data_IF_273772451988
#
_entry.id   IF_273772451988
#
_cell.length_a   1.000
_cell.length_b   1.000
_cell.length_c   1.000
_cell.angle_alpha   90.00
_cell.angle_beta   90.00
_cell.angle_gamma   90.00
#
_symmetry.space_group_name_H-M   'P 1'
#
loop_
_entity.id
_entity.type
_entity.pdbx_description
1 polymer ?
#
# COMPACT_ATOMS: atom_id res chain seq x y z
N UNK A 1 5.11 6.72 -2.46
CA UNK A 1 4.33 5.96 -1.56
C UNK A 1 3.79 6.91 -1.35
N UNK A 2 2.22 6.40 -1.40
CA UNK A 2 1.03 7.49 -0.34
C UNK A 2 0.72 6.82 0.73
N UNK A 3 0.83 7.63 1.44
CA UNK A 3 0.48 7.74 3.02
C UNK A 3 -0.95 8.03 3.47
N UNK A 4 -2.14 7.36 3.91
CA UNK A 4 -3.26 7.71 4.26
C UNK A 4 -3.74 7.36 5.92
N UNK A 5 -3.35 8.46 6.22
CA UNK A 5 -3.69 8.80 7.94
C UNK A 5 -5.12 9.30 7.92
N UNK A 6 -5.88 8.72 8.90
CA UNK A 6 -7.39 8.74 8.97
C UNK A 6 -7.21 10.08 10.53
N UNK A 7 -8.53 10.62 10.64
CA UNK A 7 -8.19 12.36 11.52
C UNK A 7 -8.56 11.18 12.48
N UNK A 8 -9.34 10.32 12.86
CA UNK A 8 -9.55 9.34 14.14
C UNK A 8 -9.10 8.36 14.05
N UNK A 9 -8.10 8.13 15.26
CA UNK A 9 -7.31 7.12 15.77
C UNK A 9 -7.35 5.82 15.73
N UNK A 10 -9.05 5.35 15.62
CA UNK A 10 -9.65 3.74 14.89
C UNK A 10 -10.54 3.53 13.73
N UNK A 11 -10.25 5.69 13.09
CA UNK A 11 -11.17 5.50 11.61
C UNK A 11 -9.95 4.88 10.41
N UNK A 12 -9.53 3.98 10.49
CA UNK A 12 -8.71 3.29 9.72
C UNK A 12 -9.83 2.14 8.89
N UNK A 13 -10.67 1.77 9.51
CA UNK A 13 -11.30 0.39 8.83
C UNK A 13 -12.71 1.46 8.02
N UNK A 14 -13.25 2.78 8.35
CA UNK A 14 -14.07 3.82 7.88
C UNK A 14 -13.13 3.80 6.69
N UNK A 15 -11.99 4.10 6.60
CA UNK A 15 -11.39 4.61 5.48
C UNK A 15 -10.92 3.70 4.26
N UNK A 16 -10.66 2.33 4.75
CA UNK A 16 -10.47 1.05 3.95
C UNK A 16 -12.12 1.03 3.24
N UNK A 17 -13.45 0.72 3.96
CA UNK A 17 -14.59 0.76 3.45
C UNK A 17 -14.95 1.56 2.63
N UNK A 18 -14.13 3.57 2.29
CA UNK A 18 -14.37 4.42 1.91
C UNK A 18 -13.52 4.13 0.52
N UNK A 19 -12.71 3.55 0.38
CA UNK A 19 -11.92 3.06 -0.58
C UNK A 19 -12.28 2.57 -1.76
N UNK A 20 -12.14 3.32 -2.80
CA UNK A 20 -12.49 3.14 -4.34
C UNK A 20 -10.99 3.49 -5.16
N UNK A 21 -11.23 2.41 -6.24
CA UNK A 21 -10.02 3.24 -7.12
C UNK A 21 -10.27 4.30 -7.66
N UNK A 22 -11.36 4.96 -7.73
CA UNK A 22 -11.85 6.39 -7.98
C UNK A 22 -11.41 7.47 -6.94
N UNK A 23 -11.78 6.87 -6.01
CA UNK A 23 -11.39 8.09 -4.92
C UNK A 23 -9.80 7.96 -4.28
N UNK A 24 -9.06 7.08 -4.71
CA UNK A 24 -7.62 7.54 -4.20
C UNK A 24 -6.85 7.61 -5.92
N UNK A 25 -7.46 7.97 -7.31
CA UNK A 25 -7.12 8.55 -7.96
C UNK A 25 -7.53 9.97 -7.52
N UNK A 26 -8.45 10.44 -7.34
CA UNK A 26 -8.71 11.29 -6.95
C UNK A 26 -8.08 11.81 -5.21
N UNK A 27 -7.81 11.78 -4.93
CA UNK A 27 -6.73 11.79 -3.87
C UNK A 27 -5.52 11.80 -4.40
N UNK A 28 -4.92 11.04 -5.41
CA UNK A 28 -3.81 11.40 -5.95
C UNK A 28 -3.60 12.90 -6.65
N UNK A 29 -5.04 13.38 -7.39
CA UNK A 29 -4.88 14.32 -8.10
C UNK A 29 -5.03 15.77 -7.14
N UNK A 30 -5.10 15.33 -6.45
CA UNK A 30 -5.79 16.57 -5.18
C UNK A 30 -4.16 16.82 -4.12
N UNK A 31 -3.17 15.89 -4.38
CA UNK A 31 -2.17 16.55 -3.74
C UNK A 31 -1.46 17.75 -4.03
N UNK A 32 -0.59 18.25 -3.07
CA UNK A 32 0.49 19.28 -3.72
C UNK A 32 1.35 19.08 -2.90
N UNK A 33 2.49 19.69 -3.80
CA UNK A 33 3.77 19.94 -3.62
C UNK A 33 3.80 20.88 -2.38
N UNK A 34 3.94 20.47 -0.98
CA UNK A 34 4.27 21.70 0.20
C UNK A 34 5.37 21.31 1.28
N UNK A 35 6.44 21.76 1.64
CA UNK A 35 6.79 21.93 3.02
C UNK A 35 5.98 21.31 4.20
N UNK A 36 6.69 20.38 4.21
CA UNK A 36 5.90 19.23 5.87
C UNK A 36 7.04 18.90 6.41
N UNK A 37 6.92 18.68 7.82
CA UNK A 37 7.53 17.81 8.98
C UNK A 37 6.95 16.87 8.94
N UNK A 38 7.48 15.64 8.52
CA UNK A 38 7.03 14.03 8.46
C UNK A 38 7.38 13.37 9.48
N UNK A 39 6.79 12.72 10.46
CA UNK A 39 6.91 11.54 11.73
C UNK A 39 6.42 10.47 10.65
N UNK A 40 7.18 9.80 10.55
CA UNK A 40 6.47 8.23 10.06
C UNK A 40 7.63 7.14 10.73
N UNK A 41 6.85 6.36 11.53
CA UNK A 41 7.33 5.12 12.05
C UNK A 41 8.40 3.85 10.86
N UNK A 42 9.87 3.62 11.38
CA UNK A 42 10.48 2.67 10.59
C UNK A 42 9.44 1.29 10.89
N UNK A 43 9.29 0.50 10.19
CA UNK A 43 8.21 -0.57 10.16
C UNK A 43 9.01 -1.47 9.22
N UNK A 44 8.97 -3.25 9.45
CA UNK A 44 9.43 -4.14 8.26
C UNK A 44 7.79 -5.10 8.58
N UNK A 45 6.90 -5.53 7.51
CA UNK A 45 5.79 -6.19 7.04
C UNK A 45 5.90 -7.17 5.80
N UNK A 46 6.09 -8.75 6.80
CA UNK A 46 6.42 -9.84 6.04
C UNK A 46 4.70 -10.81 5.74
N UNK A 47 4.73 -10.09 4.72
CA UNK A 47 2.91 -11.02 4.27
C UNK A 47 3.13 -12.53 3.50
N UNK A 48 2.79 -13.39 4.03
CA UNK A 48 2.53 -14.63 3.27
C UNK A 48 0.76 -15.34 3.38
N UNK A 49 0.27 -15.71 2.45
CA UNK A 49 -0.87 -15.78 2.16
C UNK A 49 -1.58 -16.94 1.22
N UNK A 50 -2.06 -18.00 1.29
CA UNK A 50 -2.63 -19.26 0.51
C UNK A 50 -3.88 -18.23 0.07
N UNK A 51 -4.18 -18.06 -0.85
CA UNK A 51 -5.09 -17.26 -1.78
C UNK A 51 -5.85 -17.60 -3.24
N UNK A 52 -5.47 -19.09 -3.12
CA UNK A 52 -6.86 -20.30 -3.60
C UNK A 52 -8.30 -19.88 -3.61
N UNK A 53 -8.65 -20.01 -2.20
CA UNK A 53 -10.19 -19.24 -1.41
C UNK A 53 -10.56 -17.79 -1.93
N UNK A 54 -9.69 -17.19 -2.20
CA UNK A 54 -10.21 -16.03 -2.57
C UNK A 54 -10.19 -15.89 -3.72
N UNK A 55 -9.39 -16.26 -4.47
CA UNK A 55 -9.23 -16.26 -6.07
C UNK A 55 -10.36 -17.48 -6.24
N UNK A 56 -10.67 -18.20 -5.63
CA UNK A 56 -11.87 -18.88 -6.28
C UNK A 56 -13.52 -18.03 -5.55
N UNK A 57 -13.79 -17.17 -4.49
CA UNK A 57 -14.34 -16.62 -4.52
C UNK A 57 -15.16 -15.42 -5.43
N UNK A 58 -13.83 -14.63 -6.11
CA UNK A 58 -14.04 -13.54 -7.13
C UNK A 58 -14.32 -14.03 -8.24
N UNK A 59 -14.35 -15.47 -8.73
CA UNK A 59 -15.11 -16.34 -10.05
C UNK A 59 -13.90 -17.26 -10.37
N UNK A 60 -12.98 -17.19 -9.93
CA UNK A 60 -11.70 -18.21 -10.87
C UNK A 60 -12.16 -19.47 -10.81
N UNK A 61 -12.98 -20.03 -10.37
CA UNK A 61 -13.24 -21.64 -9.64
C UNK A 61 -12.79 -22.56 -10.75
N UNK A 62 -12.71 -22.30 -12.17
CA UNK A 62 -12.15 -23.36 -13.11
C UNK A 62 -11.28 -24.29 -12.77
N UNK A 63 -10.35 -23.18 -12.69
CA UNK A 63 -8.88 -23.25 -12.91
C UNK A 63 -8.39 -24.03 -11.59
N UNK A 64 -9.11 -24.25 -10.59
CA UNK A 64 -8.77 -25.09 -9.38
C UNK A 64 -9.59 -26.59 -9.45
N UNK A 65 -10.19 -26.69 -10.44
CA UNK A 65 -10.98 -28.16 -10.58
C UNK A 65 -11.04 -28.89 -11.91
N UNK A 66 -11.48 -30.52 -11.71
CA UNK A 66 -10.81 -30.94 -12.97
C UNK A 66 -11.50 -30.79 -14.29
N UNK A 67 -12.36 -29.39 -14.53
CA UNK A 67 -12.63 -28.48 -15.88
C UNK A 67 -11.61 -27.70 -16.15
N UNK A 68 -10.10 -27.30 -15.15
CA UNK A 68 -9.06 -26.69 -15.48
C UNK A 68 -8.73 -27.05 -17.26
N UNK A 69 -8.38 -25.84 -17.73
CA UNK A 69 -8.14 -25.92 -19.27
C UNK A 69 -6.69 -24.79 -19.46
N UNK A 70 -5.65 -25.76 -19.42
CA UNK A 70 -4.63 -24.78 -19.83
C UNK A 70 -4.33 -25.33 -20.85
N UNK A 71 -4.65 -26.58 -22.10
CA UNK A 71 -4.00 -26.62 -23.08
C UNK A 71 -3.09 -25.75 -24.29
N UNK A 72 -3.18 -24.34 -24.03
CA UNK A 72 -2.59 -23.43 -24.70
C UNK A 72 -1.16 -23.08 -23.79
N UNK A 73 -0.73 -23.87 -22.43
CA UNK A 73 0.21 -23.76 -21.80
C UNK A 73 0.72 -25.19 -22.20
N UNK A 74 0.30 -25.88 -22.12
CA UNK A 74 0.69 -27.53 -21.64
C UNK A 74 -0.18 -28.57 -22.79
N UNK A 75 0.78 -29.58 -22.96
CA UNK A 75 -0.30 -30.58 -23.91
C UNK A 75 -0.49 -31.59 -23.20
N UNK A 76 -0.38 -31.22 -21.60
CA UNK A 76 -0.36 -33.00 -20.73
C UNK A 76 -1.77 -32.62 -19.64
N UNK A 77 -3.42 -33.19 -20.69
CA UNK A 77 -4.05 -33.12 -20.14
C UNK A 77 -4.69 -31.83 -18.80
N UNK A 78 -5.37 -32.68 -17.94
CA UNK A 78 -6.22 -31.59 -17.12
C UNK A 78 -5.05 -31.54 -15.83
N UNK A 79 -5.19 -30.36 -15.60
CA UNK A 79 -3.89 -29.66 -15.33
C UNK A 79 -4.06 -28.72 -14.10
N UNK A 80 -5.11 -28.72 -13.03
CA UNK A 80 -5.59 -27.98 -12.04
C UNK A 80 -4.69 -26.63 -11.32
N UNK A 81 -4.85 -25.54 -10.70
CA UNK A 81 -3.74 -25.20 -9.80
C UNK A 81 -4.25 -25.85 -8.87
N UNK A 82 -3.14 -26.22 -7.89
CA UNK A 82 -3.47 -26.99 -6.34
C UNK A 82 -3.34 -25.25 -5.68
N UNK A 83 -2.79 -24.27 -5.93
CA UNK A 83 -2.71 -23.25 -4.89
C UNK A 83 -1.98 -22.46 -5.11
N UNK A 84 -2.17 -21.35 -4.62
CA UNK A 84 -1.74 -20.26 -5.23
C UNK A 84 -0.96 -19.18 -3.77
N UNK A 85 0.49 -19.34 -3.67
CA UNK A 85 0.73 -18.38 -2.56
C UNK A 85 1.31 -17.33 -2.55
N UNK A 86 0.82 -16.58 -2.12
CA UNK A 86 1.51 -14.79 -2.49
C UNK A 86 2.23 -14.46 -1.19
N UNK A 87 3.43 -14.04 -1.27
CA UNK A 87 4.21 -13.46 -0.46
C UNK A 87 4.75 -12.13 -0.68
N UNK A 88 4.73 -11.19 0.14
CA UNK A 88 5.37 -10.04 -0.30
C UNK A 88 6.45 -9.74 1.44
N UNK A 89 6.91 -8.59 0.91
CA UNK A 89 7.99 -8.04 2.32
C UNK A 89 8.50 -6.72 1.88
N UNK A 90 8.17 -5.46 2.85
CA UNK A 90 8.22 -4.02 2.32
C UNK A 90 8.71 -3.99 4.19
N UNK A 91 9.60 -3.23 3.80
CA UNK A 91 10.38 -2.51 4.91
C UNK A 91 11.04 -1.15 4.44
N UNK A 92 10.82 0.17 5.27
CA UNK A 92 10.76 1.19 5.40
C UNK A 92 11.33 2.07 6.40
N UNK A 93 12.85 2.22 6.23
CA UNK A 93 13.58 3.06 7.12
C UNK A 93 14.02 4.26 6.44
N UNK A 94 15.26 4.90 7.17
CA UNK A 94 15.41 6.63 6.81
C UNK A 94 16.11 6.20 5.31
N UNK A 95 17.13 5.02 5.21
CA UNK A 95 18.06 5.28 4.07
C UNK A 95 17.57 4.75 2.86
N UNK A 96 16.22 4.88 2.67
CA UNK A 96 15.24 4.93 1.65
C UNK A 96 15.73 6.03 0.76
N UNK A 97 16.19 7.13 0.65
CA UNK A 97 16.58 8.25 -0.49
C UNK A 97 17.79 9.19 0.17
N UNK A 98 19.26 8.99 0.36
CA UNK A 98 20.21 10.03 0.50
C UNK A 98 19.88 10.91 -0.01
N UNK A 99 20.60 11.73 0.84
CA UNK A 99 20.28 13.43 0.32
C UNK A 99 19.04 14.21 0.34
N UNK A 100 18.80 14.80 1.17
CA UNK A 100 17.68 16.38 1.24
C UNK A 100 18.13 17.10 3.03
N UNK A 101 18.99 16.50 4.00
CA UNK A 101 18.69 17.41 5.63
C UNK A 101 19.64 17.83 5.84
N UNK A 102 20.64 18.80 4.98
CA UNK A 102 21.25 20.37 5.56
C UNK A 102 20.81 21.26 4.62
N UNK A 103 20.31 21.79 5.19
CA UNK A 103 19.61 23.28 4.67
C UNK A 103 19.83 24.12 6.39
N UNK A 104 21.47 24.83 6.23
CA UNK A 104 21.58 25.57 7.13
C UNK A 104 20.54 26.51 8.44
N UNK A 105 21.07 26.55 9.61
CA UNK A 105 20.36 27.09 11.15
C UNK A 105 20.31 28.83 9.89
N UNK A 106 19.52 29.29 9.72
CA UNK A 106 19.08 30.77 9.60
C UNK A 106 17.46 30.83 10.11
N UNK A 107 18.43 31.40 11.68
CA UNK A 107 17.18 32.28 12.14
C UNK A 107 16.65 33.27 11.31
N UNK A 108 15.23 33.23 11.62
CA UNK A 108 14.15 34.81 10.94
C UNK A 108 12.93 34.26 11.52
N UNK A 109 12.67 34.89 12.75
CA UNK A 109 11.26 34.75 13.64
C UNK A 109 10.38 34.95 11.86
N UNK A 110 9.70 34.02 11.72
CA UNK A 110 8.42 34.33 10.90
C UNK A 110 7.55 33.09 11.19
N UNK A 111 6.26 33.13 12.37
CA UNK A 111 5.39 32.71 12.75
C UNK A 111 4.24 31.54 11.18
N UNK A 112 5.35 31.16 10.37
CA UNK A 112 4.71 30.41 9.52
C UNK A 112 4.17 29.09 10.14
N UNK A 113 3.14 28.80 10.58
CA UNK A 113 2.53 27.34 10.76
C UNK A 113 3.62 25.90 9.53
N UNK A 114 4.69 25.57 10.09
CA UNK A 114 4.37 24.59 9.88
C UNK A 114 3.49 23.07 9.42
N UNK A 115 3.33 22.73 8.32
CA UNK A 115 2.09 21.93 8.42
C UNK A 115 3.19 20.45 8.62
N UNK A 116 2.63 20.09 9.62
CA UNK A 116 3.15 18.94 10.46
C UNK A 116 1.99 17.27 10.21
N UNK A 117 2.79 16.09 9.35
CA UNK A 117 2.41 14.83 9.29
C UNK A 117 2.76 13.72 10.17
N UNK A 118 1.98 13.62 11.10
CA UNK A 118 2.36 12.58 12.22
C UNK A 118 1.60 11.19 11.92
N UNK A 119 2.35 10.26 11.68
CA UNK A 119 1.57 8.93 11.31
C UNK A 119 1.85 8.04 12.91
N UNK A 120 1.25 9.11 13.64
CA UNK A 120 1.07 8.53 15.21
C UNK A 120 -0.31 7.23 15.39
N UNK A 121 -0.93 6.81 14.97
CA UNK A 121 -1.59 5.77 14.67
C UNK A 121 -2.05 4.94 13.83
N UNK A 122 -2.68 3.78 13.73
CA UNK A 122 -3.14 3.16 12.54
C UNK A 122 -3.34 3.73 11.01
N UNK A 123 -2.35 3.36 9.81
CA UNK A 123 -2.55 4.34 8.87
C UNK A 123 -2.63 3.45 7.64
N UNK A 124 -3.14 3.48 6.32
CA UNK A 124 -3.00 2.66 5.19
C UNK A 124 -1.88 3.57 4.55
N UNK A 125 -1.17 2.41 3.45
CA UNK A 125 0.04 2.95 2.42
C UNK A 125 -0.10 2.15 1.62
N UNK A 126 0.18 3.01 0.31
CA UNK A 126 0.49 2.03 -0.95
C UNK A 126 1.59 2.80 -1.97
N UNK A 127 1.84 1.70 -2.69
CA UNK A 127 3.55 2.16 -3.48
C UNK A 127 2.42 2.45 -5.22
N UNK A 128 2.53 3.47 -5.41
CA UNK A 128 2.13 4.09 -6.63
C UNK A 128 3.37 4.12 -8.02
N UNK A 129 3.21 3.95 -9.07
CA UNK A 129 3.54 4.09 -10.12
C UNK A 129 3.25 6.04 -10.60
#
# INVERSE_FOLDING_TARGET
MLILLPEQRDGLKSLEESLTPQTLLDIQHRLRKLEVDVSLPKFKLEFEKELSSEIQAIGARKVFSSRADFSEMTSSGSMPVSEVIHKAVIEVNEEGSEAAAVTGIIMVKSSLFKLEFRADHPFLFAIVD
#
